data_IF_967622812190
#
_entry.id   IF_967622812190
#
_cell.length_a   1.000
_cell.length_b   1.000
_cell.length_c   1.000
_cell.angle_alpha   90.00
_cell.angle_beta   90.00
_cell.angle_gamma   90.00
#
_symmetry.space_group_name_H-M   'P 1'
#
loop_
_entity.id
_entity.type
_entity.pdbx_description
1 polymer ?
#
# COMPACT_ATOMS: atom_id res chain seq x y z
N UNK A 1 -42.85 51.60 9.77
CA UNK A 1 -42.79 50.27 9.75
C UNK A 1 -42.29 49.69 8.35
N UNK A 2 -41.55 49.09 8.44
CA UNK A 2 -40.98 47.75 7.86
C UNK A 2 -39.75 47.47 7.57
N UNK A 3 -39.29 46.21 8.11
CA UNK A 3 -38.98 45.00 8.13
C UNK A 3 -37.12 44.94 8.04
N UNK A 4 -36.33 45.69 9.09
CA UNK A 4 -35.10 45.42 8.99
C UNK A 4 -35.20 43.57 10.34
N UNK A 5 -34.95 42.71 9.12
CA UNK A 5 -34.57 41.25 9.70
C UNK A 5 -34.32 40.27 8.70
N UNK A 6 -33.81 40.25 7.70
CA UNK A 6 -33.60 39.35 6.89
C UNK A 6 -31.85 39.63 6.05
N UNK A 7 -31.16 39.87 7.12
CA UNK A 7 -29.68 40.21 6.66
C UNK A 7 -28.56 39.20 7.29
N UNK A 8 -28.80 39.21 8.50
CA UNK A 8 -28.14 38.17 9.80
C UNK A 8 -28.03 37.21 9.61
N UNK A 9 -28.83 36.22 9.30
CA UNK A 9 -28.84 34.51 9.14
C UNK A 9 -27.92 34.15 8.02
N UNK A 10 -27.49 34.87 6.70
CA UNK A 10 -26.48 34.42 5.88
C UNK A 10 -24.95 34.32 6.17
N UNK A 11 -24.82 35.05 7.45
CA UNK A 11 -23.13 35.15 7.74
C UNK A 11 -22.95 34.39 8.29
N UNK A 12 -24.02 33.65 8.96
CA UNK A 12 -23.41 32.18 10.20
C UNK A 12 -23.64 30.66 9.35
N UNK A 13 -23.88 31.08 8.39
CA UNK A 13 -23.60 29.47 7.10
C UNK A 13 -22.33 29.18 6.86
N UNK A 14 -21.49 28.41 7.73
CA UNK A 14 -20.90 27.62 6.87
C UNK A 14 -19.37 28.10 6.29
N UNK A 15 -19.00 28.89 7.41
CA UNK A 15 -17.53 28.62 7.53
C UNK A 15 -17.06 27.20 8.73
N UNK A 16 -17.87 26.61 8.39
CA UNK A 16 -17.15 24.97 8.41
C UNK A 16 -16.46 24.96 6.84
N UNK A 17 -15.20 25.71 7.20
CA UNK A 17 -13.71 25.24 6.40
C UNK A 17 -13.80 24.41 7.49
N UNK A 18 -14.30 23.02 7.47
CA UNK A 18 -13.52 21.76 8.27
C UNK A 18 -12.62 21.81 7.62
N UNK A 19 -11.25 22.32 8.56
CA UNK A 19 -10.09 21.67 8.04
C UNK A 19 -10.03 20.41 7.98
N UNK A 20 -10.23 19.81 6.99
CA UNK A 20 -9.73 18.69 6.75
C UNK A 20 -8.11 18.31 6.43
N UNK A 21 -7.74 18.36 7.56
CA UNK A 21 -6.32 18.27 7.92
C UNK A 21 -5.85 17.12 7.31
N UNK A 22 -5.32 17.35 6.27
CA UNK A 22 -5.12 16.17 5.29
C UNK A 22 -3.80 15.27 6.02
N UNK A 23 -4.50 14.27 6.06
CA UNK A 23 -3.46 13.46 7.06
C UNK A 23 -2.11 13.04 6.13
N UNK A 24 -1.41 14.30 6.64
CA UNK A 24 -0.06 14.17 6.15
C UNK A 24 1.14 12.84 6.46
N UNK A 25 0.50 12.06 7.43
CA UNK A 25 1.07 11.26 8.14
C UNK A 25 1.42 10.10 6.66
N UNK A 26 0.85 10.00 5.81
CA UNK A 26 0.90 8.54 4.79
C UNK A 26 1.12 9.79 3.24
N UNK A 27 1.67 8.63 2.97
CA UNK A 27 1.77 8.94 0.91
C UNK A 27 2.22 7.89 0.67
N UNK A 28 0.81 8.11 -0.35
CA UNK A 28 0.24 6.96 -1.20
C UNK A 28 1.84 7.03 -2.69
N UNK A 29 2.56 6.21 -2.76
CA UNK A 29 4.10 6.33 -3.50
C UNK A 29 3.75 6.15 -5.11
N UNK A 30 2.30 5.68 -5.88
CA UNK A 30 1.72 5.46 -6.73
C UNK A 30 0.28 5.52 -6.53
N UNK A 31 -0.32 5.43 -7.73
CA UNK A 31 -1.40 5.74 -7.98
C UNK A 31 -2.06 4.46 -8.75
N UNK A 32 -2.81 3.53 -8.16
CA UNK A 32 -3.10 2.16 -8.42
C UNK A 32 -4.50 2.32 -8.81
N UNK A 33 -4.81 2.28 -10.48
CA UNK A 33 -5.76 2.28 -10.78
C UNK A 33 -6.77 1.05 -10.86
N UNK A 34 -6.37 0.20 -9.64
CA UNK A 34 -7.19 -0.85 -9.69
C UNK A 34 -8.12 -0.41 -8.12
N UNK A 35 -7.51 0.58 -7.34
CA UNK A 35 -8.54 1.21 -6.12
C UNK A 35 -9.37 2.04 -6.41
N UNK A 36 -10.52 1.80 -5.92
CA UNK A 36 -11.96 3.37 -6.03
C UNK A 36 -11.11 4.69 -5.65
N UNK A 37 -11.75 5.85 -6.87
CA UNK A 37 -11.23 7.20 -6.21
C UNK A 37 -10.76 7.57 -4.91
N UNK A 38 -11.84 7.22 -4.09
CA UNK A 38 -12.50 7.64 -3.27
C UNK A 38 -11.47 7.07 -1.79
N UNK A 39 -10.70 6.06 -2.52
CA UNK A 39 -9.36 5.26 -1.14
C UNK A 39 -8.36 5.56 -1.77
N UNK A 40 -8.00 6.53 -2.78
CA UNK A 40 -6.94 6.47 -3.50
C UNK A 40 -5.80 7.26 -2.29
N UNK A 41 -5.97 7.27 -1.04
CA UNK A 41 -5.49 8.59 0.17
C UNK A 41 -5.38 7.81 1.12
N UNK A 42 -4.71 7.25 1.71
CA UNK A 42 -4.47 6.36 3.11
C UNK A 42 -4.40 7.65 4.07
N UNK A 43 -5.48 7.42 5.18
CA UNK A 43 -5.34 7.88 6.59
C UNK A 43 -5.55 7.15 7.77
N UNK A 44 -4.94 7.47 8.55
CA UNK A 44 -4.93 7.13 9.99
C UNK A 44 -6.20 6.41 10.28
N UNK A 45 -7.63 7.36 10.32
CA UNK A 45 -8.48 6.74 10.70
C UNK A 45 -8.68 5.85 9.73
N UNK A 46 -8.11 5.69 8.53
CA UNK A 46 -8.52 3.97 7.61
C UNK A 46 -8.20 2.83 8.46
N UNK A 47 -7.42 3.33 9.12
CA UNK A 47 -6.93 1.86 9.77
C UNK A 47 -7.78 1.43 11.06
N UNK A 48 -8.08 -0.16 10.93
CA UNK A 48 -9.18 -0.82 11.84
C UNK A 48 -8.06 -0.68 13.28
N UNK A 49 -9.03 -1.26 14.39
CA UNK A 49 -8.34 -1.23 15.55
C UNK A 49 -7.91 -2.63 15.95
N UNK A 50 -7.96 -3.92 15.19
CA UNK A 50 -7.79 -5.36 15.46
C UNK A 50 -7.19 -4.93 14.00
N UNK A 51 -6.13 -4.79 13.56
CA UNK A 51 -5.80 -4.66 12.50
C UNK A 51 -4.57 -6.03 12.30
N UNK A 52 -5.18 -7.07 11.09
CA UNK A 52 -4.26 -8.18 11.01
C UNK A 52 -2.97 -7.88 10.27
N UNK A 53 -1.89 -8.90 10.70
CA UNK A 53 -0.60 -8.77 9.88
C UNK A 53 -0.14 -9.88 9.17
N UNK A 54 0.41 -9.93 8.22
CA UNK A 54 0.93 -11.27 7.03
C UNK A 54 2.22 -10.80 6.33
N UNK A 55 3.14 -12.09 5.94
CA UNK A 55 3.58 -12.17 5.20
C UNK A 55 3.87 -12.74 4.08
N UNK A 56 4.21 -12.08 2.91
CA UNK A 56 4.08 -12.82 1.56
C UNK A 56 6.07 -13.07 1.41
N UNK A 57 5.96 -14.07 0.42
CA UNK A 57 7.34 -14.05 0.02
C UNK A 57 6.88 -15.40 -1.15
N UNK A 58 7.91 -16.24 -1.52
CA UNK A 58 7.99 -16.85 -2.81
C UNK A 58 8.48 -18.50 -2.21
N UNK A 59 8.27 -19.06 -3.67
CA UNK A 59 8.08 -20.98 -3.08
C UNK A 59 8.90 -21.24 -2.07
N UNK A 60 8.49 -22.44 -1.37
CA UNK A 60 8.75 -22.74 0.02
C UNK A 60 8.78 -22.03 1.01
N UNK A 61 8.59 -20.14 1.25
CA UNK A 61 8.45 -19.52 2.25
C UNK A 61 7.94 -20.09 3.41
N UNK A 62 6.84 -20.80 3.33
CA UNK A 62 5.78 -20.85 4.47
C UNK A 62 6.28 -22.07 5.37
N UNK A 63 7.73 -22.91 4.65
CA UNK A 63 8.28 -23.55 5.74
C UNK A 63 9.08 -23.20 6.53
N UNK A 64 9.25 -21.91 6.05
CA UNK A 64 10.06 -20.78 7.17
C UNK A 64 9.24 -19.73 8.15
N UNK A 65 8.23 -19.70 8.21
CA UNK A 65 7.08 -19.59 9.05
C UNK A 65 6.82 -18.03 8.29
N UNK A 66 6.59 -18.17 6.47
CA UNK A 66 6.30 -16.93 5.91
C UNK A 66 4.25 -17.42 6.31
N UNK A 67 3.27 -16.25 6.21
CA UNK A 67 2.29 -16.60 6.30
C UNK A 67 1.67 -17.11 4.65
N UNK A 68 2.20 -16.01 3.50
CA UNK A 68 2.06 -16.52 2.14
C UNK A 68 3.06 -17.06 1.51
N UNK A 69 3.08 -18.00 0.43
CA UNK A 69 3.96 -17.87 -0.62
C UNK A 69 3.57 -17.70 -1.83
N UNK A 70 4.07 -16.64 -3.18
CA UNK A 70 3.71 -16.74 -4.46
C UNK A 70 4.25 -18.68 -4.79
N UNK A 71 3.66 -19.25 -5.73
CA UNK A 71 4.19 -20.21 -6.45
C UNK A 71 5.57 -19.69 -7.59
N UNK A 72 6.30 -19.08 -7.17
CA UNK A 72 7.53 -18.87 -8.01
C UNK A 72 8.76 -18.72 -7.36
N UNK A 73 9.92 -19.35 -7.85
CA UNK A 73 11.59 -19.30 -7.57
C UNK A 73 11.81 -17.74 -7.71
N UNK A 74 13.14 -17.54 -6.37
CA UNK A 74 13.73 -16.37 -6.70
C UNK A 74 14.08 -16.05 -8.40
N UNK A 75 15.00 -17.23 -8.64
CA UNK A 75 15.56 -17.29 -10.29
C UNK A 75 14.64 -16.52 -11.49
N UNK A 76 13.49 -17.25 -11.33
CA UNK A 76 12.12 -16.45 -11.98
C UNK A 76 12.16 -15.16 -12.07
N UNK A 77 12.30 -14.79 -10.90
CA UNK A 77 11.72 -13.14 -10.26
C UNK A 77 12.89 -12.26 -10.55
N UNK A 78 14.48 -12.41 -10.60
CA UNK A 78 15.35 -12.16 -10.71
C UNK A 78 14.87 -11.95 -12.56
N UNK A 79 14.60 -12.91 -13.28
CA UNK A 79 14.82 -13.57 -15.00
C UNK A 79 13.36 -12.41 -15.57
N UNK A 80 12.42 -12.17 -14.83
CA UNK A 80 11.43 -11.45 -15.13
C UNK A 80 11.97 -9.93 -15.16
N UNK A 81 12.12 -9.42 -13.76
CA UNK A 81 13.10 -8.50 -13.65
C UNK A 81 13.92 -7.43 -14.85
N UNK A 82 14.93 -8.47 -15.21
CA UNK A 82 15.64 -7.94 -16.21
C UNK A 82 15.29 -7.98 -17.51
N UNK A 83 14.39 -8.96 -17.73
CA UNK A 83 13.54 -8.75 -19.02
C UNK A 83 12.99 -7.43 -18.90
N UNK A 84 11.75 -7.26 -17.65
CA UNK A 84 11.44 -5.89 -17.75
C UNK A 84 12.68 -4.87 -18.04
N UNK A 85 12.89 -5.00 -17.31
CA UNK A 85 14.36 -4.54 -17.73
C UNK A 85 14.93 -3.93 -18.95
N UNK A 86 15.34 -4.73 -19.74
CA UNK A 86 15.66 -4.90 -20.93
C UNK A 86 14.67 -3.88 -21.82
N UNK A 87 13.15 -4.33 -21.78
CA UNK A 87 12.53 -3.63 -22.61
C UNK A 87 12.53 -2.32 -22.62
N UNK A 88 12.43 -2.30 -21.36
CA UNK A 88 12.42 -0.45 -20.82
C UNK A 88 14.07 0.15 -21.33
N UNK A 89 14.66 -0.42 -21.36
CA UNK A 89 16.04 0.69 -21.98
C UNK A 89 16.11 0.34 -23.21
N UNK A 90 15.36 -0.51 -23.95
CA UNK A 90 15.60 -0.41 -25.45
C UNK A 90 14.47 -0.05 -26.16
N UNK A 91 13.48 0.96 -25.76
CA UNK A 91 12.64 1.32 -26.17
C UNK A 91 12.05 0.87 -27.87
N UNK A 92 11.54 -0.03 -28.20
CA UNK A 92 11.44 -0.29 -29.48
C UNK A 92 12.53 -0.69 -30.41
N UNK A 93 13.67 -1.38 -30.00
CA UNK A 93 14.33 -1.88 -31.06
C UNK A 93 14.58 -3.53 -30.71
N UNK A 94 14.15 -4.34 -31.25
CA UNK A 94 13.84 -5.87 -31.19
C UNK A 94 15.20 -6.01 -31.21
N UNK A 95 15.21 -6.87 -30.16
CA UNK A 95 16.54 -7.89 -29.71
C UNK A 95 17.28 -8.41 -30.90
N UNK A 96 18.18 -7.88 -31.14
CA UNK A 96 18.84 -9.01 -31.92
C UNK A 96 19.71 -10.43 -31.25
N UNK A 97 18.81 -11.13 -31.24
CA UNK A 97 19.35 -12.86 -31.34
C UNK A 97 20.49 -13.30 -30.64
N UNK A 98 19.80 -12.68 -29.18
CA UNK A 98 20.47 -13.69 -28.15
C UNK A 98 19.96 -14.88 -27.88
N UNK A 99 20.54 -15.90 -27.97
CA UNK A 99 20.57 -17.32 -27.70
C UNK A 99 20.47 -17.38 -26.14
N UNK A 100 18.87 -16.77 -25.96
CA UNK A 100 18.54 -16.72 -24.43
C UNK A 100 17.72 -18.33 -24.27
N UNK A 101 18.09 -19.07 -23.69
CA UNK A 101 17.84 -20.16 -22.90
C UNK A 101 16.49 -20.37 -22.71
N UNK A 102 14.95 -21.03 -23.36
CA UNK A 102 13.70 -20.13 -23.27
C UNK A 102 13.50 -20.91 -21.82
N UNK A 103 13.23 -19.76 -20.41
CA UNK A 103 12.79 -20.29 -19.58
C UNK A 103 11.43 -20.97 -19.75
N UNK A 104 11.53 -22.24 -18.99
CA UNK A 104 10.50 -23.33 -18.20
C UNK A 104 9.11 -21.94 -18.55
N UNK A 105 7.93 -22.84 -18.98
CA UNK A 105 6.84 -21.83 -19.27
C UNK A 105 5.85 -21.15 -18.46
N UNK A 106 6.63 -21.16 -16.70
CA UNK A 106 5.61 -20.77 -15.33
C UNK A 106 5.86 -19.46 -15.46
N UNK A 107 7.12 -19.31 -15.85
CA UNK A 107 7.79 -17.96 -15.89
C UNK A 107 7.79 -17.01 -17.30
N UNK A 108 6.45 -17.56 -17.88
CA UNK A 108 6.15 -16.40 -18.96
C UNK A 108 4.40 -15.87 -18.63
N UNK A 109 3.80 -16.73 -17.90
CA UNK A 109 2.74 -16.28 -17.27
C UNK A 109 2.53 -15.12 -16.09
N UNK A 110 3.86 -15.30 -15.31
CA UNK A 110 3.55 -14.41 -14.36
C UNK A 110 4.48 -13.30 -15.28
N UNK A 111 5.26 -13.17 -16.18
CA UNK A 111 5.69 -12.29 -17.04
C UNK A 111 4.96 -11.06 -17.98
N UNK A 112 4.11 -12.08 -18.17
CA UNK A 112 3.04 -11.37 -18.78
C UNK A 112 2.05 -10.68 -18.37
N UNK A 113 1.26 -11.10 -17.07
CA UNK A 113 0.72 -11.06 -15.47
C UNK A 113 1.66 -9.70 -15.29
N UNK A 114 2.89 -9.40 -14.51
CA UNK A 114 3.40 -8.05 -14.35
C UNK A 114 3.34 -7.09 -15.47
N UNK A 115 3.99 -7.49 -16.39
CA UNK A 115 3.53 -6.55 -17.37
C UNK A 115 2.45 -5.70 -17.92
N UNK A 116 1.20 -6.85 -17.36
CA UNK A 116 -0.14 -6.12 -17.84
C UNK A 116 -0.65 -5.13 -16.54
N UNK A 117 -0.41 -5.45 -15.48
CA UNK A 117 -0.45 -4.93 -14.29
C UNK A 117 0.62 -3.78 -14.04
N UNK A 118 1.69 -3.96 -14.13
CA UNK A 118 2.73 -2.69 -13.58
C UNK A 118 2.21 -1.44 -13.85
N UNK A 119 1.69 -1.09 -15.40
CA UNK A 119 1.04 0.61 -14.99
C UNK A 119 -0.44 0.90 -14.61
N UNK A 120 -1.03 -0.19 -14.78
CA UNK A 120 -2.42 -0.03 -13.70
C UNK A 120 -2.17 0.33 -12.49
N UNK A 121 -0.84 -0.21 -11.76
CA UNK A 121 -0.74 -0.25 -10.52
C UNK A 121 0.50 0.77 -10.22
N UNK A 122 0.55 1.54 -11.29
CA UNK A 122 1.87 2.40 -11.48
C UNK A 122 3.48 2.41 -11.31
N UNK A 123 3.75 0.88 -11.47
CA UNK A 123 4.87 0.43 -10.85
C UNK A 123 5.65 0.93 -11.87
N UNK A 124 7.42 1.08 -11.62
CA UNK A 124 8.05 1.50 -12.95
C UNK A 124 8.98 0.55 -12.93
N UNK A 125 8.68 -0.81 -11.93
CA UNK A 125 10.21 -1.56 -12.15
C UNK A 125 11.34 -1.78 -11.81
N UNK A 126 11.85 -0.83 -11.48
CA UNK A 126 13.14 0.03 -10.67
C UNK A 126 13.62 -1.03 -9.76
N UNK A 127 12.70 -2.35 -9.12
CA UNK A 127 13.22 -3.21 -8.40
C UNK A 127 12.76 -4.61 -8.52
N UNK A 128 13.55 -5.31 -8.16
CA UNK A 128 13.16 -6.74 -8.03
C UNK A 128 12.11 -7.18 -7.11
N UNK A 129 11.89 -6.65 -6.06
CA UNK A 129 11.17 -6.58 -5.16
C UNK A 129 9.43 -6.06 -5.64
N UNK A 130 9.06 -5.15 -6.54
CA UNK A 130 8.02 -4.69 -7.31
C UNK A 130 7.46 -5.97 -7.91
N UNK A 131 7.99 -6.86 -8.45
CA UNK A 131 7.51 -7.83 -9.08
C UNK A 131 7.40 -9.40 -8.28
N UNK A 132 7.67 -9.37 -6.95
CA UNK A 132 6.58 -10.18 -6.13
C UNK A 132 5.52 -9.14 -5.70
N UNK A 133 5.86 -8.05 -5.41
CA UNK A 133 4.69 -6.89 -4.92
C UNK A 133 3.51 -7.01 -5.74
N UNK A 134 3.41 -7.00 -6.98
CA UNK A 134 2.35 -7.43 -8.55
C UNK A 134 2.26 -8.78 -8.61
N UNK A 135 2.97 -9.60 -8.10
CA UNK A 135 2.30 -11.24 -8.09
C UNK A 135 1.56 -11.41 -6.62
N UNK A 136 2.29 -11.34 -5.79
CA UNK A 136 1.69 -11.29 -4.19
C UNK A 136 0.01 -10.84 -4.59
N UNK A 137 0.50 -9.61 -4.86
CA UNK A 137 -1.08 -8.79 -4.96
C UNK A 137 -2.30 -9.55 -5.66
N UNK A 138 -1.95 -10.03 -6.60
CA UNK A 138 -2.94 -10.68 -7.60
C UNK A 138 -2.97 -12.07 -7.31
N UNK A 139 -2.16 -12.86 -6.62
CA UNK A 139 -2.26 -14.26 -6.11
C UNK A 139 -3.44 -13.77 -4.37
N UNK A 140 -3.23 -12.88 -3.47
CA UNK A 140 -4.13 -12.60 -2.40
C UNK A 140 -5.34 -12.19 -2.60
N UNK A 141 -5.60 -11.50 -4.28
CA UNK A 141 -6.77 -10.91 -4.09
C UNK A 141 -7.96 -12.20 -4.58
N UNK A 142 -7.05 -13.60 -5.58
CA UNK A 142 -7.35 -14.72 -5.76
C UNK A 142 -7.83 -15.46 -4.54
N UNK A 143 -6.98 -16.07 -3.93
CA UNK A 143 -7.12 -16.39 -2.76
C UNK A 143 -7.73 -15.89 -1.69
N UNK A 144 -8.52 -14.96 -1.81
CA UNK A 144 -9.23 -14.08 -0.35
C UNK A 144 -10.85 -13.68 -1.20
N UNK A 145 -11.36 -14.26 -2.66
CA UNK A 145 -12.41 -14.16 -3.07
C UNK A 145 -13.06 -13.01 -2.32
N UNK A 146 -12.57 -12.12 -2.15
CA UNK A 146 -13.35 -10.87 -2.01
C UNK A 146 -13.76 -9.96 -2.48
N UNK A 147 -14.95 -10.07 -3.56
CA UNK A 147 -15.46 -8.66 -4.32
C UNK A 147 -15.49 -7.65 -3.63
N UNK A 148 -15.87 -7.62 -2.06
CA UNK A 148 -15.64 -6.08 -1.47
C UNK A 148 -14.23 -5.27 -1.15
N UNK A 149 -13.24 -6.15 -1.16
CA UNK A 149 -12.28 -5.91 -1.00
C UNK A 149 -10.89 -5.45 -2.21
N UNK A 150 -9.74 -4.33 -2.08
CA UNK A 150 -9.09 -4.14 -2.65
C UNK A 150 -8.10 -4.02 -1.94
N UNK A 151 -6.92 -4.63 -2.85
CA UNK A 151 -4.84 -4.76 -2.37
C UNK A 151 -4.27 -3.87 -2.78
N UNK A 152 -2.98 -3.08 -2.72
CA UNK A 152 -2.32 -2.37 -3.35
C UNK A 152 -1.25 -2.39 -1.92
N UNK A 153 -0.21 -1.33 -2.36
CA UNK A 153 0.81 -1.36 -1.73
C UNK A 153 1.62 0.15 -1.64
N UNK A 154 2.85 0.18 -1.48
CA UNK A 154 3.58 1.63 -1.59
C UNK A 154 3.14 2.72 -0.83
N UNK A 155 2.71 2.57 0.28
CA UNK A 155 2.12 3.52 1.10
C UNK A 155 3.17 4.07 2.11
N UNK A 156 3.84 5.03 1.98
CA UNK A 156 5.01 5.79 3.01
C UNK A 156 4.56 6.07 4.35
N UNK A 157 5.00 5.66 5.21
CA UNK A 157 4.65 6.93 6.41
C UNK A 157 5.39 7.23 7.05
N UNK A 158 5.16 8.61 7.83
CA UNK A 158 5.81 9.73 8.45
C UNK A 158 5.36 10.14 9.93
N UNK A 159 6.16 10.41 10.70
CA UNK A 159 5.93 10.87 11.95
C UNK A 159 4.97 12.32 11.81
N UNK A 160 5.24 12.66 10.57
CA UNK A 160 4.33 14.18 9.99
C UNK A 160 4.70 14.81 9.30
N UNK A 161 3.96 15.96 8.19
CA UNK A 161 4.03 16.16 7.08
C UNK A 161 5.53 16.38 6.35
N UNK A 162 6.65 17.01 7.40
CA UNK A 162 7.44 17.26 7.39
C UNK A 162 8.84 16.43 7.72
N UNK A 163 8.76 15.17 8.43
CA UNK A 163 9.39 14.49 8.61
C UNK A 163 9.90 13.65 7.99
N UNK A 164 11.21 13.11 7.81
CA UNK A 164 11.35 11.97 6.75
C UNK A 164 10.63 11.00 7.11
N UNK A 165 10.28 9.93 5.62
CA UNK A 165 9.86 8.43 5.61
C UNK A 165 10.64 7.44 6.73
N UNK A 166 9.44 6.93 7.43
CA UNK A 166 10.14 5.93 8.47
C UNK A 166 9.85 4.86 7.81
N UNK A 167 8.84 4.63 7.13
CA UNK A 167 9.09 3.15 6.23
C UNK A 167 7.83 3.45 5.19
N UNK A 168 7.57 1.82 4.62
CA UNK A 168 6.66 1.92 3.73
C UNK A 168 6.14 0.54 3.76
N UNK A 169 4.67 0.11 3.43
CA UNK A 169 4.09 -0.86 3.38
C UNK A 169 4.09 -1.20 2.24
N UNK A 170 4.16 -2.90 2.17
CA UNK A 170 4.20 -3.74 0.22
C UNK A 170 2.44 -4.27 0.76
N UNK A 171 1.89 -4.28 1.28
CA UNK A 171 0.86 -4.51 1.01
C UNK A 171 -0.20 -3.97 2.18
N UNK A 172 -1.44 -3.56 1.60
CA UNK A 172 -2.36 -3.15 2.23
C UNK A 172 -4.02 -3.59 1.30
N UNK A 173 -4.56 -4.14 2.46
CA UNK A 173 -5.84 -4.81 2.46
C UNK A 173 -7.57 -4.18 2.47
N UNK A 174 -7.78 -3.93 1.87
CA UNK A 174 -9.15 -2.68 2.82
C UNK A 174 -10.88 -3.01 2.21
N UNK A 175 -11.75 -2.42 2.29
CA UNK A 175 -12.88 -2.07 1.91
C UNK A 175 -13.27 -1.23 1.32
N UNK A 176 -13.60 -1.42 -0.05
CA UNK A 176 -13.63 -1.07 -1.09
C UNK A 176 -14.93 0.29 -1.22
N UNK A 177 -15.76 0.14 0.05
CA UNK A 177 -16.68 1.40 0.50
C UNK A 177 -16.05 2.19 1.14
N UNK A 178 -15.66 1.53 2.61
CA UNK A 178 -15.45 2.38 3.53
C UNK A 178 -13.65 2.71 3.28
N UNK A 179 -13.26 2.41 2.62
CA UNK A 179 -12.11 2.12 2.67
C UNK A 179 -11.39 1.76 3.85
N UNK A 180 -11.40 0.91 4.41
CA UNK A 180 -10.80 0.80 6.13
C UNK A 180 -10.08 -0.58 6.33
N UNK A 181 -9.20 -0.25 6.36
CA UNK A 181 -7.98 -0.94 6.51
C UNK A 181 -7.59 -1.86 7.43
N UNK A 182 -7.82 -3.19 7.29
CA UNK A 182 -7.97 -4.56 8.21
C UNK A 182 -7.03 -5.14 7.94
N UNK A 183 -6.01 -5.02 7.02
CA UNK A 183 -5.10 -5.89 7.03
C UNK A 183 -3.61 -5.55 6.34
N UNK A 184 -2.49 -5.42 6.79
CA UNK A 184 -0.94 -5.23 6.35
C UNK A 184 -0.49 -6.36 5.93
N UNK A 185 0.67 -5.85 4.83
CA UNK A 185 1.43 -7.15 4.57
C UNK A 185 3.10 -6.93 4.09
N UNK A 186 3.55 -7.34 4.59
CA UNK A 186 5.35 -7.03 4.08
C UNK A 186 5.97 -8.38 3.04
N UNK A 187 6.38 -8.05 1.93
CA UNK A 187 6.95 -8.89 0.88
C UNK A 187 8.32 -9.08 1.09
N UNK A 188 8.95 -10.27 0.86
CA UNK A 188 10.39 -10.70 0.75
C UNK A 188 10.77 -11.68 -0.24
N UNK A 189 11.74 -11.22 -1.19
CA UNK A 189 11.66 -12.34 -2.12
C UNK A 189 13.41 -13.32 -0.98
N UNK A 190 13.42 -13.42 -0.43
CA UNK A 190 14.41 -14.07 0.65
C UNK A 190 13.82 -14.54 1.81
N UNK A 191 13.21 -16.74 2.06
CA UNK A 191 13.18 -16.65 3.03
C UNK A 191 13.81 -16.67 4.23
N UNK A 192 15.23 -16.15 4.24
CA UNK A 192 15.88 -15.79 5.26
C UNK A 192 15.41 -14.54 5.83
N UNK A 193 14.92 -13.85 5.16
CA UNK A 193 14.42 -12.33 5.07
C UNK A 193 13.05 -12.27 5.95
N UNK A 194 12.33 -13.46 6.85
CA UNK A 194 10.96 -13.08 7.73
C UNK A 194 11.22 -12.14 8.32
N UNK A 195 12.49 -12.15 9.46
CA UNK A 195 12.63 -11.51 10.92
C UNK A 195 12.74 -10.53 10.60
N UNK A 196 13.48 -10.04 9.24
CA UNK A 196 13.11 -8.42 8.70
C UNK A 196 11.65 -8.03 8.15
N UNK A 197 10.93 -8.61 7.33
CA UNK A 197 9.30 -8.51 7.30
C UNK A 197 9.04 -8.12 8.64
N UNK A 198 8.66 -8.79 9.51
CA UNK A 198 8.47 -9.12 10.85
C UNK A 198 8.88 -7.48 11.86
N UNK A 199 10.00 -7.51 11.34
CA UNK A 199 10.29 -6.27 11.84
C UNK A 199 10.09 -4.75 11.41
N UNK A 200 9.71 -4.67 9.94
CA UNK A 200 9.16 -3.48 9.58
C UNK A 200 7.53 -3.32 10.04
N UNK A 201 6.77 -4.69 10.25
CA UNK A 201 5.24 -4.81 10.41
C UNK A 201 5.20 -4.36 11.76
N UNK A 202 6.40 -4.80 12.88
CA UNK A 202 6.59 -4.33 14.43
C UNK A 202 6.27 -2.68 14.46
N UNK A 203 7.40 -2.60 13.50
CA UNK A 203 7.99 -0.69 13.63
C UNK A 203 6.05 -0.13 13.13
N UNK A 204 5.81 -0.25 12.65
CA UNK A 204 4.49 0.01 11.77
C UNK A 204 3.35 0.08 12.66
N UNK A 205 3.06 -0.95 13.66
CA UNK A 205 2.48 -1.22 14.56
C UNK A 205 2.88 -0.02 15.94
N UNK A 206 3.98 0.04 16.45
CA UNK A 206 4.74 1.04 17.03
C UNK A 206 4.46 2.10 16.48
N UNK A 207 4.55 3.19 15.44
CA UNK A 207 3.88 4.27 14.65
C UNK A 207 2.36 4.21 14.72
N UNK A 208 1.91 3.53 14.62
CA UNK A 208 0.22 3.35 14.78
C UNK A 208 -0.41 3.87 16.43
N UNK A 209 0.24 2.89 17.09
CA UNK A 209 0.01 3.54 18.91
C UNK A 209 0.71 5.20 18.97
N UNK A 210 1.72 4.94 18.40
CA UNK A 210 2.17 6.70 18.71
C UNK A 210 1.53 7.74 18.01
N UNK A 211 1.11 7.35 17.03
CA UNK A 211 -0.30 8.16 16.62
C UNK A 211 -1.64 8.45 17.41
N UNK A 212 -1.94 6.69 17.60
CA UNK A 212 -3.06 6.91 18.82
C UNK A 212 -3.24 7.36 19.77
N UNK A 213 -1.69 7.55 20.49
CA UNK A 213 -1.60 8.24 22.11
C UNK A 213 -1.81 10.01 21.56
N UNK A 214 -1.01 10.55 20.31
CA UNK A 214 -0.54 11.98 20.27
C UNK A 214 -2.60 12.29 19.65
N UNK A 215 -3.08 11.93 19.01
CA UNK A 215 -4.68 12.28 18.70
C UNK A 215 -5.43 12.23 19.89
N UNK A 216 -4.96 11.20 21.30
CA UNK A 216 -5.91 11.04 22.36
C UNK A 216 -5.14 12.25 23.19
N UNK A 217 -4.04 12.77 23.43
CA UNK A 217 -3.65 13.88 24.28
C UNK A 217 -4.11 15.05 23.83
N UNK A 218 -4.67 15.33 22.74
CA UNK A 218 -5.52 16.24 22.23
C UNK A 218 -6.98 16.64 22.63
N UNK A 219 -7.78 15.49 23.16
CA UNK A 219 -8.98 15.16 23.15
C UNK A 219 -9.62 15.27 24.87
N UNK A 220 -8.75 15.10 25.56
CA UNK A 220 -8.58 15.60 27.00
C UNK A 220 -9.04 16.85 26.64
N UNK A 221 -10.57 16.34 27.86
CA UNK A 221 -11.59 17.65 27.84
C UNK A 221 -11.06 19.03 28.45
N UNK A 222 -10.61 19.79 27.23
CA UNK A 222 -10.23 21.37 28.57
C UNK A 222 -11.07 21.20 30.08
N UNK A 223 -10.69 21.08 31.03
CA UNK A 223 -10.89 21.21 31.93
C UNK A 223 -11.33 22.93 32.56
N UNK A 224 -12.31 23.05 31.97
CA UNK A 224 -12.75 24.27 32.05
C UNK A 224 -12.51 24.93 33.96
N UNK A 225 -11.51 25.86 33.75
CA UNK A 225 -11.31 26.41 35.88
C UNK A 225 -12.37 26.99 35.76
N UNK A 226 -13.80 26.60 36.13
CA UNK A 226 -14.51 26.93 36.91
C UNK A 226 -13.50 27.64 38.19
N UNK A 227 -13.66 28.97 38.15
CA UNK A 227 -12.96 30.14 39.38
C UNK A 227 -14.31 30.15 40.28
#
# INVERSE_FOLDING_TARGET
MIKLTKVFIYTIAILFTSTVFADDRFENLRYDQLIPEHCQKVKLADFAEDLLYFTVSIDDAQDNGFDYAYPIKRRAVTQIWKKALGAKAWGNMQPQNTNIVHPQEPTQDAYQTVMAHAPLMDFDLSSEGEILEILGTLFLYDEMSYNNFFITGSVAYKASAHSRVIGELDFIVADKTSCEIFAIGEAKLNNRKLGYAKKQLHRFQGFLADQKRQNNFWELPQLSIVN
#
